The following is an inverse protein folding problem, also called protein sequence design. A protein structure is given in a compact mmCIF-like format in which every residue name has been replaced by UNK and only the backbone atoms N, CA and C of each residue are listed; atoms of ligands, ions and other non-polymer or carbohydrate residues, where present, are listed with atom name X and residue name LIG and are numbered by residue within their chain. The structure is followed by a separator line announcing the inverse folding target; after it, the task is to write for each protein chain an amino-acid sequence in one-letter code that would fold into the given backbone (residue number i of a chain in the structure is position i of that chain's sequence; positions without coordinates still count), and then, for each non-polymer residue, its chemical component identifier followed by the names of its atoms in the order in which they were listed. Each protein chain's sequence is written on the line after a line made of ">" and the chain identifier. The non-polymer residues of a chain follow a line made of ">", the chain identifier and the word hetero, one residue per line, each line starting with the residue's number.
data_IF_567566014388
#
_entry.id   IF_567566014388
#
_cell.length_a   1.000
_cell.length_b   1.000
_cell.length_c   1.000
_cell.angle_alpha   90.00
_cell.angle_beta   90.00
_cell.angle_gamma   90.00
#
_symmetry.space_group_name_H-M   'P 1'
#
loop_
_entity.id
_entity.type
_entity.pdbx_description
1 polymer ?
#
# COMPACT_ATOMS: atom_id res chain seq x y z
N UNK A 1 38.42 -21.40 47.59
CA UNK A 1 38.47 -22.72 46.95
C UNK A 1 37.32 -23.19 45.55
N UNK A 2 36.14 -22.15 45.23
CA UNK A 2 34.96 -21.81 44.80
C UNK A 2 35.69 -21.96 43.24
N UNK A 3 36.05 -20.93 42.83
CA UNK A 3 36.35 -20.53 40.93
C UNK A 3 36.90 -21.54 40.57
N UNK A 4 38.05 -22.18 40.74
CA UNK A 4 38.83 -23.47 40.59
C UNK A 4 37.85 -25.06 40.34
N UNK A 5 37.38 -24.70 41.25
CA UNK A 5 35.75 -26.30 41.10
C UNK A 5 34.76 -25.87 40.27
N UNK A 6 34.69 -24.75 40.17
CA UNK A 6 33.57 -23.93 38.74
C UNK A 6 33.88 -24.46 37.72
N UNK A 7 35.40 -24.21 37.45
CA UNK A 7 36.17 -24.17 35.97
C UNK A 7 36.02 -25.46 35.90
N UNK A 8 36.71 -26.86 36.76
CA UNK A 8 36.74 -28.03 36.55
C UNK A 8 35.25 -28.35 36.13
N UNK A 9 34.08 -28.45 37.14
CA UNK A 9 32.70 -28.35 36.49
C UNK A 9 32.49 -28.22 35.38
N UNK A 10 32.42 -26.77 34.94
CA UNK A 10 32.01 -26.22 33.42
C UNK A 10 32.80 -27.35 32.17
N UNK A 11 34.51 -27.37 32.76
CA UNK A 11 35.29 -27.85 31.53
C UNK A 11 34.72 -29.57 31.58
N UNK A 12 34.15 -30.25 32.62
CA UNK A 12 33.91 -31.53 32.39
C UNK A 12 32.31 -31.78 31.83
N UNK A 13 31.65 -30.49 32.06
CA UNK A 13 30.26 -30.42 31.23
C UNK A 13 30.24 -30.11 29.90
N UNK A 14 31.43 -29.51 29.33
CA UNK A 14 31.56 -28.83 28.14
C UNK A 14 32.05 -30.06 26.88
N UNK A 15 33.24 -30.91 27.86
CA UNK A 15 33.47 -32.18 26.92
C UNK A 15 32.77 -33.04 26.92
N UNK A 16 31.81 -33.22 27.52
CA UNK A 16 30.18 -34.38 27.00
C UNK A 16 29.32 -33.83 26.24
N UNK A 17 29.90 -32.55 25.69
CA UNK A 17 28.98 -32.29 24.61
C UNK A 17 29.67 -31.94 22.85
N UNK A 18 28.85 -32.35 21.95
CA UNK A 18 29.92 -32.38 20.79
C UNK A 18 30.13 -30.90 20.03
N UNK A 19 31.23 -31.05 20.00
CA UNK A 19 31.65 -29.74 19.30
C UNK A 19 31.34 -28.97 17.98
N UNK A 20 30.49 -30.03 17.16
CA UNK A 20 29.57 -29.75 16.32
C UNK A 20 28.46 -30.22 16.22
N UNK A 21 27.23 -29.52 15.98
CA UNK A 21 25.81 -29.80 15.38
C UNK A 21 25.30 -30.21 14.48
N UNK A 22 24.29 -31.65 14.23
CA UNK A 22 24.20 -31.79 12.60
C UNK A 22 23.15 -30.96 12.09
N UNK A 23 22.99 -30.88 11.03
CA UNK A 23 22.29 -30.21 9.87
C UNK A 23 20.87 -30.39 10.83
N UNK A 24 20.11 -31.56 11.08
CA UNK A 24 18.89 -32.70 11.75
C UNK A 24 18.91 -32.21 13.24
N UNK A 25 20.05 -31.79 13.67
CA UNK A 25 19.73 -31.52 15.19
C UNK A 25 18.58 -30.42 16.00
N UNK A 26 17.40 -30.94 16.15
CA UNK A 26 16.28 -30.38 16.58
C UNK A 26 16.38 -30.24 17.88
N UNK A 27 16.52 -29.82 18.87
CA UNK A 27 16.28 -29.61 20.29
C UNK A 27 14.53 -29.33 20.45
N UNK A 28 13.79 -29.69 21.66
CA UNK A 28 12.67 -29.72 21.84
C UNK A 28 12.33 -28.56 23.27
N UNK A 29 12.20 -27.11 22.78
CA UNK A 29 11.93 -26.25 23.77
C UNK A 29 11.27 -26.74 25.23
N UNK A 30 10.24 -27.83 25.04
CA UNK A 30 9.87 -28.41 26.44
C UNK A 30 10.81 -29.13 26.99
N UNK A 31 11.86 -29.57 26.58
CA UNK A 31 12.81 -30.26 27.46
C UNK A 31 14.01 -29.20 28.11
N UNK A 32 14.00 -27.85 27.78
CA UNK A 32 14.62 -27.29 29.06
C UNK A 32 14.32 -27.20 30.43
N UNK A 33 15.22 -27.17 31.14
CA UNK A 33 14.75 -26.64 32.26
C UNK A 33 14.08 -25.15 32.66
N UNK A 34 13.36 -25.02 33.48
CA UNK A 34 12.43 -23.16 33.19
C UNK A 34 13.99 -22.29 34.03
N UNK A 35 14.66 -21.93 33.25
CA UNK A 35 15.95 -20.74 33.86
C UNK A 35 14.81 -19.52 33.91
N UNK A 36 15.05 -18.95 34.74
CA UNK A 36 14.88 -17.64 35.48
C UNK A 36 15.37 -16.80 34.42
N UNK A 37 14.78 -15.82 33.38
CA UNK A 37 14.92 -14.94 32.45
C UNK A 37 16.78 -14.17 32.87
N UNK A 38 17.87 -14.56 32.10
CA UNK A 38 19.08 -14.06 32.30
C UNK A 38 18.77 -11.81 31.90
N UNK A 39 18.18 -11.93 33.20
CA UNK A 39 18.15 -10.36 33.29
C UNK A 39 19.75 -9.77 33.22
N UNK A 40 20.01 -8.71 32.77
CA UNK A 40 21.11 -7.93 32.79
C UNK A 40 21.09 -7.74 33.58
N UNK A 41 22.29 -6.75 34.43
CA UNK A 41 22.83 -6.69 35.68
C UNK A 41 21.89 -4.79 35.24
N UNK A 42 21.50 -4.36 36.26
CA UNK A 42 20.73 -3.18 36.14
C UNK A 42 21.89 -2.03 35.78
N UNK A 43 21.59 -1.17 34.33
CA UNK A 43 22.44 -0.03 34.34
C UNK A 43 22.66 0.87 34.99
N UNK A 44 23.77 1.20 35.42
CA UNK A 44 24.92 2.35 36.14
C UNK A 44 23.80 3.85 35.55
N UNK A 45 23.62 3.58 34.57
CA UNK A 45 22.96 4.81 34.01
C UNK A 45 21.78 4.50 33.05
N UNK A 46 20.75 6.24 33.49
CA UNK A 46 19.91 5.98 32.61
C UNK A 46 19.75 5.82 31.34
N UNK A 47 18.78 4.89 30.40
CA UNK A 47 18.77 5.02 29.10
C UNK A 47 18.43 6.00 28.40
N UNK A 48 18.83 6.73 27.72
CA UNK A 48 18.20 7.94 27.05
C UNK A 48 16.76 7.65 26.69
N UNK A 49 15.38 8.01 27.61
CA UNK A 49 14.71 8.00 27.40
C UNK A 49 14.42 8.82 25.77
N UNK A 50 13.83 8.24 25.30
CA UNK A 50 13.07 8.70 24.35
C UNK A 50 12.09 9.59 24.30
N UNK A 51 12.38 11.32 24.24
CA UNK A 51 10.96 12.42 24.11
C UNK A 51 9.85 11.96 23.85
N UNK A 52 8.83 11.78 24.75
CA UNK A 52 7.59 11.48 24.64
C UNK A 52 7.37 13.54 24.03
N UNK A 53 6.58 12.82 22.93
CA UNK A 53 6.76 14.37 22.09
C UNK A 53 5.66 14.98 22.65
N UNK A 54 5.91 16.27 23.35
CA UNK A 54 4.95 16.86 24.24
C UNK A 54 3.65 17.17 23.37
N UNK A 55 2.76 16.78 24.04
CA UNK A 55 1.33 16.59 23.94
C UNK A 55 0.23 18.57 23.72
N UNK A 56 1.26 19.33 22.85
CA UNK A 56 0.66 20.52 22.51
C UNK A 56 1.93 21.25 21.11
N UNK A 57 2.81 20.38 21.11
CA UNK A 57 3.28 20.88 19.24
C UNK A 57 1.96 21.01 18.08
N UNK A 58 2.03 21.97 18.24
CA UNK A 58 0.68 23.05 17.00
C UNK A 58 1.20 22.13 16.37
N UNK A 59 -0.28 21.44 15.62
CA UNK A 59 -0.20 21.13 14.33
C UNK A 59 0.13 22.29 13.43
N UNK A 60 1.00 22.57 12.80
CA UNK A 60 1.73 23.32 11.82
C UNK A 60 0.93 23.13 10.52
N UNK A 61 -0.45 24.04 10.26
CA UNK A 61 -1.17 23.82 9.20
C UNK A 61 -1.15 24.81 8.16
N UNK A 62 -1.36 24.73 6.80
CA UNK A 62 -0.58 25.77 5.80
C UNK A 62 -2.55 25.83 4.83
N UNK A 63 -3.01 26.98 5.16
CA UNK A 63 -4.10 26.94 3.99
C UNK A 63 -3.85 26.77 2.99
N UNK A 64 -4.30 26.28 1.63
CA UNK A 64 -3.34 25.89 0.41
C UNK A 64 -4.44 26.16 -0.29
N UNK A 65 -4.39 27.35 -1.58
CA UNK A 65 -5.39 27.68 -2.55
C UNK A 65 -4.75 27.00 -3.92
N UNK A 66 -5.69 26.35 -4.81
CA UNK A 66 -5.36 25.82 -5.88
C UNK A 66 -5.81 27.07 -7.38
N UNK A 67 -5.40 27.13 -7.78
CA UNK A 67 -6.05 28.61 -8.81
C UNK A 67 -5.73 27.66 -10.28
N UNK A 68 -6.37 27.52 -11.22
CA UNK A 68 -5.97 27.14 -12.47
C UNK A 68 -5.64 27.94 -13.28
N UNK A 69 -4.66 27.97 -14.43
CA UNK A 69 -4.19 29.00 -15.38
C UNK A 69 -5.57 29.03 -16.34
N UNK A 70 -6.04 27.83 -16.54
CA UNK A 70 -6.82 28.19 -17.82
C UNK A 70 -8.35 27.92 -17.09
N UNK A 71 -8.91 28.31 -16.60
CA UNK A 71 -10.37 28.61 -15.98
C UNK A 71 -10.38 29.42 -14.83
N UNK A 72 -11.57 29.46 -14.34
CA UNK A 72 -12.43 30.37 -12.74
C UNK A 72 -12.30 29.92 -11.56
N UNK A 73 -12.25 28.30 -11.75
CA UNK A 73 -12.18 27.26 -11.15
C UNK A 73 -11.72 27.31 -9.98
N UNK A 74 -11.06 27.70 -8.71
CA UNK A 74 -10.50 27.92 -7.68
C UNK A 74 -10.91 26.69 -6.22
N UNK A 75 -9.79 26.16 -6.11
CA UNK A 75 -9.75 25.57 -4.75
C UNK A 75 -9.35 25.71 -3.84
N UNK A 76 -9.77 26.15 -2.17
CA UNK A 76 -9.45 26.51 -1.16
C UNK A 76 -9.53 24.93 -0.17
N UNK A 77 -8.42 24.61 0.45
CA UNK A 77 -8.04 23.70 1.15
C UNK A 77 -7.67 24.45 2.18
N UNK A 78 -8.64 24.30 3.38
CA UNK A 78 -7.83 25.22 4.74
C UNK A 78 -7.38 24.38 5.57
N UNK A 79 -6.35 24.09 6.30
CA UNK A 79 -5.86 23.69 7.41
C UNK A 79 -5.04 22.13 6.50
N UNK A 80 -4.11 22.38 5.62
CA UNK A 80 -3.93 20.95 5.13
C UNK A 80 -2.53 20.82 6.35
N UNK A 81 -2.21 19.38 6.34
CA UNK A 81 -1.30 18.99 7.21
C UNK A 81 0.46 19.31 6.40
N UNK A 82 1.33 19.53 6.91
CA UNK A 82 2.62 19.49 6.05
C UNK A 82 3.27 18.50 5.41
N UNK A 83 2.77 17.30 6.22
CA UNK A 83 3.13 15.91 5.54
C UNK A 83 2.31 15.77 4.20
N UNK A 84 1.56 16.44 4.38
CA UNK A 84 0.52 15.95 2.66
C UNK A 84 1.35 16.22 1.27
N UNK A 85 0.54 15.64 0.11
CA UNK A 85 1.97 15.30 -0.78
C UNK A 85 0.37 15.98 -2.25
N UNK A 86 2.03 16.32 -3.21
CA UNK A 86 1.11 17.15 -4.04
C UNK A 86 0.08 16.22 -4.99
N UNK A 87 0.22 14.69 -4.87
CA UNK A 87 -0.54 13.44 -5.17
C UNK A 87 -2.30 14.08 -4.53
N UNK A 88 -2.28 14.25 -3.35
CA UNK A 88 -3.51 14.27 -2.44
C UNK A 88 -3.83 15.64 -2.58
N UNK A 89 -3.46 16.82 -3.23
CA UNK A 89 -3.71 17.82 -3.67
C UNK A 89 -4.27 17.90 -4.87
N UNK A 90 -3.80 17.01 -5.82
CA UNK A 90 -4.34 16.80 -7.09
C UNK A 90 -5.42 16.13 -7.04
N UNK A 91 -5.84 14.82 -6.35
CA UNK A 91 -6.49 14.16 -5.80
C UNK A 91 -7.91 15.10 -5.47
N UNK A 92 -7.75 15.48 -5.11
CA UNK A 92 -8.66 16.74 -4.16
C UNK A 92 -9.51 17.42 -4.86
N UNK A 93 -8.57 17.89 -5.60
CA UNK A 93 -8.68 18.82 -7.13
C UNK A 93 -9.77 18.16 -8.24
N UNK A 94 -8.85 16.95 -8.63
CA UNK A 94 -9.67 16.15 -9.63
C UNK A 94 -11.16 15.47 -8.79
N UNK A 95 -11.42 14.96 -7.71
CA UNK A 95 -12.49 14.24 -7.63
C UNK A 95 -13.49 16.32 -7.24
N UNK A 96 -13.34 17.30 -6.78
CA UNK A 96 -14.01 18.51 -7.25
C UNK A 96 -14.62 18.56 -8.42
N UNK A 97 -13.80 18.80 -9.50
CA UNK A 97 -13.91 19.08 -10.66
C UNK A 97 -14.36 17.72 -11.47
N UNK A 98 -13.91 16.42 -10.91
CA UNK A 98 -14.38 15.20 -12.17
C UNK A 98 -13.67 15.25 -13.53
N UNK A 99 -12.15 15.31 -12.42
CA UNK A 99 -11.20 15.66 -13.80
C UNK A 99 -10.13 14.69 -13.25
N UNK A 100 -9.54 14.06 -14.95
CA UNK A 100 -8.58 13.25 -14.61
C UNK A 100 -6.84 13.17 -14.16
N UNK A 101 -6.36 12.65 -13.15
CA UNK A 101 -5.57 13.18 -12.06
C UNK A 101 -4.29 13.34 -12.74
N UNK A 102 -4.12 12.84 -14.01
CA UNK A 102 -2.91 12.51 -15.40
C UNK A 102 -2.65 13.83 -15.90
N UNK A 103 -3.94 14.65 -15.99
CA UNK A 103 -4.08 16.01 -16.87
C UNK A 103 -3.39 17.17 -16.03
N UNK A 104 -3.53 16.75 -14.61
CA UNK A 104 -3.50 18.03 -13.90
C UNK A 104 -2.00 18.04 -13.85
N UNK A 105 -1.25 19.37 -13.77
CA UNK A 105 0.27 19.69 -13.47
C UNK A 105 0.23 20.76 -12.31
N UNK A 106 0.61 20.18 -11.15
CA UNK A 106 0.47 21.35 -10.20
C UNK A 106 2.24 22.50 -10.34
N UNK A 107 1.40 23.61 -10.19
CA UNK A 107 2.68 24.16 -10.04
C UNK A 107 3.03 25.40 -9.32
N UNK A 108 4.32 25.37 -8.45
CA UNK A 108 4.78 26.66 -7.72
C UNK A 108 5.51 27.22 -8.11
N UNK A 109 4.92 28.95 -8.18
CA UNK A 109 6.07 30.14 -8.48
C UNK A 109 6.28 29.80 -10.02
N UNK A 110 5.43 29.08 -11.11
CA UNK A 110 5.53 28.96 -11.85
C UNK A 110 6.59 27.27 -12.52
N UNK A 111 6.73 26.46 -11.04
CA UNK A 111 7.64 25.44 -11.50
C UNK A 111 6.91 24.12 -10.67
N UNK A 112 7.11 23.06 -12.32
CA UNK A 112 6.51 22.33 -11.96
C UNK A 112 6.59 21.30 -10.41
N UNK A 113 6.08 20.86 -9.61
CA UNK A 113 6.07 19.79 -8.08
C UNK A 113 5.62 18.83 -8.91
N UNK A 114 6.96 17.98 -8.14
CA UNK A 114 6.33 16.40 -8.32
C UNK A 114 5.75 15.73 -7.43
N UNK A 115 5.02 14.71 -8.09
CA UNK A 115 3.72 14.27 -7.30
C UNK A 115 3.87 13.18 -5.56
N UNK A 116 4.86 13.05 -5.21
CA UNK A 116 5.73 12.44 -4.44
C UNK A 116 6.36 13.30 -3.37
N UNK A 117 6.25 14.70 -3.69
CA UNK A 117 6.74 15.97 -2.94
C UNK A 117 5.76 16.54 -1.83
N UNK A 118 6.18 16.49 -0.70
CA UNK A 118 5.40 17.15 0.66
C UNK A 118 5.81 18.22 0.58
N UNK A 119 4.14 19.27 1.34
CA UNK A 119 4.49 20.66 1.52
C UNK A 119 5.90 21.34 1.89
N UNK A 120 6.18 20.53 3.06
CA UNK A 120 7.63 20.89 3.71
C UNK A 120 8.98 20.96 2.74
N UNK A 121 8.90 19.76 1.71
CA UNK A 121 9.84 19.79 0.66
C UNK A 121 9.80 20.61 -0.53
N UNK A 122 8.55 21.40 -0.32
CA UNK A 122 8.25 22.99 -1.70
C UNK A 122 8.20 23.68 -1.28
N UNK A 123 7.55 24.37 -0.25
CA UNK A 123 7.42 25.32 0.39
C UNK A 123 8.43 26.09 0.99
N UNK A 124 9.31 27.43 1.50
CA UNK A 124 10.24 27.25 1.94
C UNK A 124 10.23 27.60 3.36
N UNK A 125 10.79 27.67 4.01
CA UNK A 125 11.36 27.08 5.45
C UNK A 125 11.44 29.11 5.83
N UNK A 126 10.60 29.56 7.12
CA UNK A 126 9.74 28.83 7.95
C UNK A 126 7.88 28.94 6.95
N UNK A 127 7.62 27.64 6.85
CA UNK A 127 6.55 27.92 6.79
C UNK A 127 5.15 28.40 6.41
N UNK A 128 5.14 29.19 5.45
CA UNK A 128 3.80 30.42 5.26
C UNK A 128 2.30 29.31 5.72
N UNK A 129 1.87 30.61 6.78
CA UNK A 129 0.28 30.45 6.72
C UNK A 129 -0.58 29.92 5.51
N UNK A 130 0.07 30.31 4.79
CA UNK A 130 -1.20 30.25 3.51
C UNK A 130 -0.17 29.97 2.18
N UNK A 131 -0.77 29.45 0.99
CA UNK A 131 -0.05 28.77 -0.22
C UNK A 131 -0.55 28.43 -1.27
N UNK A 132 -0.02 29.47 -1.70
CA UNK A 132 -1.07 29.36 -3.48
C UNK A 132 -0.35 28.64 -4.72
N UNK A 133 -0.79 27.66 -5.15
CA UNK A 133 -0.59 27.05 -5.95
C UNK A 133 -0.90 26.91 -7.54
N UNK A 134 -0.60 27.30 -8.79
CA UNK A 134 -1.36 27.38 -9.93
C UNK A 134 -1.30 25.55 -10.41
N UNK A 135 -2.59 26.12 -11.15
CA UNK A 135 -2.85 24.44 -12.16
C UNK A 135 -2.95 24.78 -13.16
N UNK A 136 -1.57 23.53 -14.03
CA UNK A 136 -1.91 23.66 -15.45
C UNK A 136 -2.88 22.15 -15.74
N UNK A 137 -4.06 22.81 -16.14
CA UNK A 137 -4.70 21.57 -16.98
C UNK A 137 -4.45 20.81 -18.44
N UNK A 138 -3.97 20.09 -18.84
CA UNK A 138 -3.89 19.64 -19.96
C UNK A 138 -4.96 19.48 -20.84
N UNK A 139 -4.59 19.97 -22.06
CA UNK A 139 -5.90 19.58 -23.42
C UNK A 139 -6.78 18.66 -23.06
N UNK A 140 -7.90 18.86 -22.89
CA UNK A 140 -8.81 18.01 -22.88
C UNK A 140 -9.60 17.53 -21.09
N UNK A 141 -9.41 18.34 -20.29
CA UNK A 141 -10.00 18.33 -19.19
C UNK A 141 -10.68 19.85 -19.06
N UNK A 142 -11.76 19.64 -19.61
CA UNK A 142 -12.36 20.86 -19.47
C UNK A 142 -13.65 20.22 -17.76
N UNK A 143 -13.91 22.01 -17.69
CA UNK A 143 -14.92 21.59 -16.82
C UNK A 143 -15.97 21.99 -17.16
N UNK A 144 -17.27 21.25 -16.83
CA UNK A 144 -18.92 21.52 -17.54
C UNK A 144 -19.46 22.51 -16.99
N UNK A 145 -19.53 23.60 -17.64
CA UNK A 145 -20.22 24.88 -17.38
C UNK A 145 -21.69 24.23 -17.93
N UNK A 146 -22.51 24.83 -17.33
CA UNK A 146 -24.16 24.88 -16.59
C UNK A 146 -24.67 25.76 -17.15
N UNK A 147 -25.57 25.36 -18.05
CA UNK A 147 -27.26 26.23 -18.52
C UNK A 147 -27.50 25.77 -19.62
N UNK A 148 -29.11 25.75 -18.76
CA UNK A 148 -30.53 25.71 -19.17
C UNK A 148 -30.53 25.06 -20.50
N UNK A 149 -31.89 23.46 -20.49
CA UNK A 149 -32.99 22.78 -21.02
C UNK A 149 -33.31 24.12 -22.26
N UNK A 150 -34.83 23.23 -22.91
CA UNK A 150 -34.89 21.92 -23.01
C UNK A 150 -35.00 21.08 -24.82
N UNK A 151 -35.15 19.76 -24.61
CA UNK A 151 -35.67 19.07 -25.55
C UNK A 151 -37.11 19.53 -26.92
N UNK A 152 -36.88 18.53 -27.44
CA UNK A 152 -36.59 16.99 -28.31
C UNK A 152 -35.49 17.26 -30.03
N UNK A 153 -35.31 15.76 -30.10
CA UNK A 153 -35.81 14.60 -30.20
C UNK A 153 -34.93 13.43 -31.11
N UNK A 154 -35.30 12.59 -30.88
CA UNK A 154 -34.23 10.87 -31.49
C UNK A 154 -34.22 11.02 -32.99
N UNK A 155 -34.21 9.59 -33.12
CA UNK A 155 -32.50 8.89 -32.95
C UNK A 155 -31.67 8.49 -33.91
N UNK A 156 -30.44 7.69 -33.43
CA UNK A 156 -29.84 6.58 -34.19
C UNK A 156 -28.72 5.88 -33.58
N UNK A 157 -28.81 5.17 -33.40
CA UNK A 157 -27.38 4.00 -33.01
C UNK A 157 -26.27 4.30 -32.44
N UNK A 158 -25.74 3.50 -31.52
CA UNK A 158 -24.43 3.25 -30.78
C UNK A 158 -23.34 4.11 -30.65
N UNK A 159 -22.98 3.62 -29.99
CA UNK A 159 -21.11 3.25 -29.44
C UNK A 159 -21.00 1.98 -29.09
N UNK A 160 -19.90 1.65 -29.11
CA UNK A 160 -19.34 0.39 -28.29
C UNK A 160 -17.87 1.07 -27.51
N UNK A 161 -18.02 0.00 -26.01
CA UNK A 161 -16.79 0.25 -25.25
C UNK A 161 -16.00 -0.92 -25.61
N UNK A 162 -14.70 -0.50 -25.57
CA UNK A 162 -13.48 0.38 -25.37
C UNK A 162 -12.94 -0.65 -24.28
N UNK A 163 -11.40 -0.59 -24.42
CA UNK A 163 -10.41 -1.25 -23.59
C UNK A 163 -9.48 -2.14 -23.59
N UNK A 164 -8.70 -2.38 -24.64
CA UNK A 164 -7.21 -2.75 -24.16
C UNK A 164 -6.92 -1.94 -22.99
N UNK A 165 -6.17 -3.08 -22.29
CA UNK A 165 -4.70 -3.09 -21.55
C UNK A 165 -4.27 -4.01 -20.34
N UNK A 166 -3.19 -4.63 -20.03
CA UNK A 166 -2.37 -4.91 -18.99
C UNK A 166 -1.60 -3.91 -18.97
N UNK A 167 -0.37 -4.06 -17.92
CA UNK A 167 0.13 -5.71 -16.93
C UNK A 167 0.46 -5.27 -15.68
N UNK A 168 0.68 -6.60 -14.80
CA UNK A 168 1.87 -6.83 -13.84
C UNK A 168 1.65 -6.04 -12.41
N UNK A 169 2.51 -7.39 -11.67
CA UNK A 169 3.41 -7.47 -10.50
C UNK A 169 2.81 -6.84 -9.50
N UNK A 170 2.51 -7.83 -8.72
CA UNK A 170 2.45 -7.87 -7.36
C UNK A 170 3.73 -7.67 -6.40
N UNK A 171 4.35 -7.64 -5.27
CA UNK A 171 3.96 -8.11 -3.75
C UNK A 171 3.17 -7.79 -3.11
N UNK A 172 2.70 -8.69 -2.34
CA UNK A 172 2.65 -9.29 -0.07
C UNK A 172 1.52 -9.93 -0.12
N UNK A 173 2.12 -11.19 0.29
CA UNK A 173 0.78 -11.90 0.79
C UNK A 173 0.44 -12.31 2.63
N UNK A 174 0.43 -11.04 2.85
CA UNK A 174 0.13 -11.10 4.41
C UNK A 174 -1.32 -10.74 4.41
N UNK A 175 -1.13 -9.28 4.39
CA UNK A 175 -2.93 -8.83 4.44
C UNK A 175 -3.99 -9.09 4.14
N UNK A 176 -4.03 -10.30 2.79
CA UNK A 176 -5.03 -10.56 2.18
C UNK A 176 -5.58 -11.79 2.98
N UNK A 177 -5.02 -12.22 4.16
CA UNK A 177 -5.40 -13.29 5.04
C UNK A 177 -6.02 -12.99 6.36
N UNK A 178 -5.86 -11.72 6.67
CA UNK A 178 -6.28 -11.39 7.43
C UNK A 178 -7.80 -10.76 7.91
N UNK A 179 -8.01 -10.19 6.21
CA UNK A 179 -9.13 -9.48 6.29
C UNK A 179 -10.46 -10.82 5.75
N UNK A 180 -9.75 -11.96 5.16
CA UNK A 180 -10.56 -12.79 4.80
C UNK A 180 -11.24 -14.02 5.99
N UNK A 181 -10.98 -13.83 7.03
CA UNK A 181 -11.37 -14.58 8.22
C UNK A 181 -12.42 -13.33 9.30
N UNK A 182 -12.74 -12.27 8.56
CA UNK A 182 -13.57 -11.47 9.15
C UNK A 182 -14.78 -11.46 9.06
N UNK A 183 -15.21 -11.73 7.88
CA UNK A 183 -16.04 -12.29 7.49
C UNK A 183 -16.95 -13.55 7.16
N UNK A 184 -17.92 -13.42 7.85
CA UNK A 184 -18.88 -15.23 7.97
C UNK A 184 -19.29 -15.61 6.45
N UNK A 185 -18.63 -14.96 5.60
CA UNK A 185 -19.58 -15.35 3.80
C UNK A 185 -18.58 -15.43 2.97
N UNK A 186 -17.57 -15.07 2.84
CA UNK A 186 -16.15 -15.23 2.11
C UNK A 186 -15.66 -16.75 1.70
N UNK A 187 -16.52 -18.00 2.26
CA UNK A 187 -16.18 -19.04 2.21
C UNK A 187 -17.16 -19.85 0.76
N UNK A 188 -18.49 -18.96 1.04
CA UNK A 188 -19.50 -18.93 0.50
C UNK A 188 -19.47 -18.38 -1.22
N UNK A 189 -18.60 -17.27 -1.34
CA UNK A 189 -18.26 -16.79 -2.61
C UNK A 189 -17.20 -17.54 -3.33
N UNK A 190 -16.46 -17.96 -2.63
CA UNK A 190 -15.15 -18.84 -3.17
C UNK A 190 -15.76 -20.54 -3.83
N UNK A 191 -16.38 -20.84 -2.93
CA UNK A 191 -16.84 -21.93 -3.32
C UNK A 191 -18.19 -21.91 -4.58
N UNK A 192 -19.27 -20.92 -4.85
CA UNK A 192 -19.82 -20.50 -5.39
C UNK A 192 -18.85 -20.26 -7.03
N UNK A 193 -17.82 -19.56 -7.27
CA UNK A 193 -16.95 -19.32 -8.13
C UNK A 193 -16.13 -20.31 -8.62
N UNK A 194 -16.15 -21.31 -7.49
CA UNK A 194 -15.34 -22.43 -8.31
C UNK A 194 -16.58 -23.75 -9.19
N UNK A 195 -17.51 -23.36 -8.62
CA UNK A 195 -18.83 -23.77 -9.06
C UNK A 195 -19.22 -22.99 -10.66
N UNK A 196 -18.26 -21.72 -10.87
CA UNK A 196 -18.85 -21.21 -12.12
C UNK A 196 -17.66 -21.86 -13.54
N UNK A 197 -18.74 -21.99 -14.67
CA UNK A 197 -17.77 -22.48 -16.03
C UNK A 197 -16.75 -21.17 -16.17
N UNK A 198 -17.36 -19.87 -16.27
CA UNK A 198 -16.73 -18.80 -16.26
C UNK A 198 -15.32 -18.65 -15.80
N UNK A 199 -15.06 -18.87 -14.95
CA UNK A 199 -13.63 -18.92 -14.13
C UNK A 199 -13.03 -19.99 -14.43
N UNK A 200 -13.23 -20.99 -14.69
CA UNK A 200 -12.56 -22.50 -15.31
C UNK A 200 -12.12 -21.78 -17.10
N UNK A 201 -12.85 -20.62 -17.46
CA UNK A 201 -12.43 -20.60 -18.60
C UNK A 201 -11.33 -19.47 -18.85
N UNK A 202 -11.62 -18.30 -17.69
CA UNK A 202 -10.50 -17.31 -17.81
C UNK A 202 -9.19 -17.89 -17.24
N UNK A 203 -9.38 -18.92 -16.35
CA UNK A 203 -8.12 -20.16 -16.03
C UNK A 203 -7.69 -20.73 -17.22
N UNK A 204 -8.16 -20.94 -18.27
CA UNK A 204 -7.82 -21.69 -19.57
C UNK A 204 -6.93 -20.78 -20.09
N UNK A 205 -7.81 -19.27 -20.75
CA UNK A 205 -7.00 -18.35 -21.23
C UNK A 205 -5.67 -17.51 -20.55
N UNK A 206 -6.02 -17.50 -19.39
CA UNK A 206 -4.69 -17.18 -18.73
C UNK A 206 -3.67 -18.17 -18.53
N UNK A 207 -3.44 -19.90 -18.64
CA UNK A 207 -2.65 -20.62 -18.86
C UNK A 207 -2.28 -20.87 -20.14
N UNK A 208 -3.37 -21.01 -21.21
CA UNK A 208 -2.61 -20.83 -22.42
C UNK A 208 -1.60 -19.74 -22.91
N UNK A 209 -2.11 -18.69 -22.52
CA UNK A 209 -1.26 -17.03 -22.48
C UNK A 209 -0.25 -17.13 -21.75
N UNK A 210 0.06 -17.56 -21.01
CA UNK A 210 1.50 -17.49 -19.83
C UNK A 210 2.34 -18.58 -20.45
N UNK A 211 2.20 -20.29 -20.74
CA UNK A 211 2.66 -21.30 -21.22
C UNK A 211 2.84 -21.13 -22.14
N UNK A 212 1.92 -20.91 -23.64
CA UNK A 212 2.18 -20.96 -24.86
C UNK A 212 2.02 -21.72 -25.62
N UNK A 213 1.25 -23.00 -24.70
CA UNK A 213 1.19 -24.11 -24.86
C UNK A 213 -0.41 -24.76 -24.62
N UNK A 214 -1.24 -24.76 -25.56
CA UNK A 214 -2.78 -25.32 -25.55
C UNK A 214 -3.16 -26.76 -24.57
N UNK A 215 -2.21 -27.40 -25.31
CA UNK A 215 -2.13 -28.88 -24.91
C UNK A 215 -1.95 -28.96 -23.20
N UNK A 216 -0.94 -28.16 -22.62
CA UNK A 216 -0.44 -28.51 -20.81
C UNK A 216 -2.03 -27.74 -20.49
N UNK A 217 -2.07 -26.39 -20.97
CA UNK A 217 -3.46 -25.93 -20.57
C UNK A 217 -4.51 -26.49 -20.18
N UNK A 218 -4.93 -27.09 -21.08
CA UNK A 218 -6.44 -27.95 -21.31
C UNK A 218 -5.65 -29.14 -20.24
N UNK A 219 -4.68 -30.03 -20.05
CA UNK A 219 -4.34 -30.62 -19.34
C UNK A 219 -4.40 -30.59 -17.61
N UNK A 220 -3.68 -29.52 -17.09
CA UNK A 220 -3.64 -28.56 -16.14
C UNK A 220 -5.16 -28.29 -15.82
N UNK A 221 -6.39 -27.94 -16.19
CA UNK A 221 -7.43 -27.43 -15.90
C UNK A 221 -8.43 -28.80 -15.49
N UNK A 222 -7.86 -29.76 -16.61
CA UNK A 222 -8.54 -30.66 -16.06
C UNK A 222 -8.59 -31.69 -14.74
N UNK A 223 -7.59 -31.33 -14.83
CA UNK A 223 -6.38 -31.95 -13.41
C UNK A 223 -7.28 -30.68 -11.90
N UNK A 224 -6.57 -29.59 -12.10
CA UNK A 224 -7.81 -28.40 -11.14
C UNK A 224 -8.91 -29.01 -10.87
N UNK A 225 -9.89 -29.36 -12.24
CA UNK A 225 -11.51 -29.12 -11.80
C UNK A 225 -11.35 -30.81 -11.12
N UNK A 226 -10.73 -31.78 -11.66
CA UNK A 226 -10.49 -32.87 -11.01
C UNK A 226 -10.53 -33.05 -9.29
N UNK A 227 -9.51 -31.98 -9.20
CA UNK A 227 -9.02 -31.87 -7.51
C UNK A 227 -9.89 -30.92 -7.13
N UNK A 228 -10.53 -30.06 -7.07
CA UNK A 228 -11.78 -29.23 -7.26
C UNK A 228 -13.16 -29.99 -6.35
N UNK A 229 -13.24 -31.21 -6.94
CA UNK A 229 -14.63 -32.03 -6.27
C UNK A 229 -14.39 -32.68 -5.43
#
# INVERSE_FOLDING_TARGET
>A
MSETMFAKALMSGLEKRPSRLSSDHVSDPRKYPAQAPYTLPKPVHPFPRRQRPAAGGQSQTVNVTLKPLKGSDQLDLPSQSPNTTVLDLKSQYAEKFSLDKTKIKVLLNKRPCTDLKTLKDILPDPLPAQADFSLMLLAGASTPSTASTPAPASPVVKPEESQKLPPDSAPLSEHAQAEAEALPHAHDTATQMLQSDEFWADLKDFLVQRLRDEDQGERLIRLFRGAST
#
